data_IF_846587463184
#
_entry.id   IF_846587463184
#
_cell.length_a   1.000
_cell.length_b   1.000
_cell.length_c   1.000
_cell.angle_alpha   90.00
_cell.angle_beta   90.00
_cell.angle_gamma   90.00
#
_symmetry.space_group_name_H-M   'P 1'
#
loop_
_entity.id
_entity.type
_entity.pdbx_description
1 polymer ?
#
# COMPACT_ATOMS: atom_id res chain seq x y z
N UNK A 1 -21.24 -38.05 51.80
CA UNK A 1 -19.63 -38.26 51.11
C UNK A 1 -19.74 -38.86 49.61
N UNK A 2 -19.10 -37.62 48.59
CA UNK A 2 -18.75 -38.02 47.60
C UNK A 2 -17.50 -37.51 47.11
N UNK A 3 -16.29 -37.59 47.44
CA UNK A 3 -15.01 -36.93 46.74
C UNK A 3 -14.57 -37.38 45.48
N UNK A 4 -14.68 -36.48 44.90
CA UNK A 4 -13.78 -36.30 43.65
C UNK A 4 -12.67 -35.70 43.27
N UNK A 5 -11.66 -37.16 43.18
CA UNK A 5 -10.29 -36.71 43.15
C UNK A 5 -9.73 -36.21 41.87
N UNK A 6 -8.47 -35.58 41.94
CA UNK A 6 -7.80 -34.33 40.47
C UNK A 6 -7.03 -35.45 40.42
N UNK A 7 -7.40 -35.11 39.03
CA UNK A 7 -5.72 -34.40 38.12
C UNK A 7 -4.03 -35.74 38.19
N UNK A 8 -3.43 -35.94 37.31
CA UNK A 8 -2.27 -35.65 36.49
C UNK A 8 -2.05 -36.65 35.63
N UNK A 9 -1.83 -36.27 34.61
CA UNK A 9 -0.92 -37.46 33.34
C UNK A 9 -0.97 -36.49 32.36
N UNK A 10 0.63 -35.72 31.94
CA UNK A 10 0.74 -35.15 30.88
C UNK A 10 2.42 -35.15 30.98
N UNK A 11 2.75 -36.02 29.67
CA UNK A 11 4.31 -36.09 29.50
C UNK A 11 4.93 -35.13 28.88
N UNK A 12 6.28 -34.68 29.86
CA UNK A 12 7.36 -33.77 29.45
C UNK A 12 8.47 -34.02 28.27
N UNK A 13 8.13 -34.73 27.65
CA UNK A 13 8.99 -36.02 26.64
C UNK A 13 9.82 -35.31 26.03
N UNK A 14 10.09 -33.86 25.56
CA UNK A 14 11.47 -33.51 24.63
C UNK A 14 12.05 -31.94 24.97
N UNK A 15 13.04 -32.24 25.52
CA UNK A 15 14.06 -30.82 25.88
C UNK A 15 14.86 -30.53 24.32
N UNK A 16 14.16 -29.79 23.45
CA UNK A 16 15.19 -29.35 22.49
C UNK A 16 17.01 -28.76 23.20
N UNK A 17 18.11 -29.00 22.92
CA UNK A 17 19.00 -28.30 23.19
C UNK A 17 19.23 -26.70 22.33
N UNK A 18 19.26 -25.82 22.96
CA UNK A 18 19.94 -24.46 22.46
C UNK A 18 20.83 -24.95 21.14
N UNK A 19 20.70 -25.09 19.85
CA UNK A 19 21.90 -25.08 19.02
C UNK A 19 22.95 -23.83 18.70
N UNK A 20 24.04 -23.75 19.40
CA UNK A 20 25.43 -22.62 19.24
C UNK A 20 25.64 -23.35 18.47
N UNK A 21 26.11 -23.30 16.97
CA UNK A 21 26.41 -23.69 15.84
C UNK A 21 27.80 -22.96 15.75
N UNK A 22 29.06 -23.07 16.39
CA UNK A 22 30.24 -22.16 15.99
C UNK A 22 30.49 -23.20 15.11
N UNK A 23 30.45 -22.72 13.71
CA UNK A 23 31.08 -22.74 12.72
C UNK A 23 31.88 -21.71 12.46
N UNK A 24 33.54 -22.49 12.08
CA UNK A 24 34.62 -21.70 12.17
C UNK A 24 34.74 -21.38 10.64
N UNK A 25 35.43 -20.21 9.95
CA UNK A 25 35.31 -19.58 8.46
C UNK A 25 36.05 -18.59 8.26
N UNK A 26 36.96 -18.29 8.45
CA UNK A 26 38.50 -17.63 8.11
C UNK A 26 38.72 -16.46 9.18
N UNK A 27 39.53 -16.59 9.42
CA UNK A 27 40.65 -15.88 10.29
C UNK A 27 40.63 -14.18 9.74
N UNK A 28 40.08 -12.98 9.72
CA UNK A 28 40.59 -11.82 10.19
C UNK A 28 40.09 -10.99 11.38
N UNK A 29 41.31 -9.73 11.58
CA UNK A 29 40.88 -9.50 13.32
C UNK A 29 39.56 -8.53 13.24
N UNK A 30 38.40 -9.53 13.36
CA UNK A 30 36.83 -8.64 13.53
C UNK A 30 36.47 -9.59 14.99
N UNK A 31 35.35 -8.51 15.58
CA UNK A 31 34.56 -8.92 16.59
C UNK A 31 33.91 -10.63 15.94
N UNK A 32 34.10 -11.82 16.70
CA UNK A 32 33.19 -13.09 15.98
C UNK A 32 31.89 -13.18 16.37
N UNK A 33 31.22 -12.21 15.09
CA UNK A 33 29.94 -12.56 15.42
C UNK A 33 28.95 -13.84 15.24
N UNK A 34 27.99 -13.78 16.41
CA UNK A 34 27.24 -15.34 16.47
C UNK A 34 26.14 -15.32 16.03
N UNK A 35 26.00 -16.77 15.49
CA UNK A 35 24.16 -16.94 15.07
C UNK A 35 23.42 -17.44 16.01
N UNK A 36 22.49 -17.33 16.56
CA UNK A 36 21.29 -17.40 17.88
C UNK A 36 20.60 -18.05 17.05
N UNK A 37 20.04 -19.25 17.79
CA UNK A 37 18.69 -19.88 17.09
C UNK A 37 18.13 -20.71 18.27
N UNK A 38 16.62 -19.80 18.50
CA UNK A 38 16.39 -20.18 19.77
C UNK A 38 14.93 -20.44 19.27
N UNK A 39 15.05 -21.32 17.90
CA UNK A 39 13.55 -21.46 17.29
C UNK A 39 12.75 -22.83 17.84
N UNK A 40 11.22 -22.41 17.74
CA UNK A 40 10.73 -23.75 18.12
C UNK A 40 10.94 -24.46 19.95
N UNK A 41 11.23 -23.46 20.24
CA UNK A 41 11.54 -23.58 21.73
C UNK A 41 10.37 -23.59 23.08
N UNK A 42 8.89 -22.97 22.34
CA UNK A 42 8.02 -22.92 23.49
C UNK A 42 8.28 -21.70 24.38
N UNK A 43 8.92 -20.76 24.07
CA UNK A 43 8.97 -19.69 24.60
C UNK A 43 8.21 -19.29 24.95
N UNK A 44 7.43 -18.91 26.57
CA UNK A 44 6.35 -17.29 26.58
C UNK A 44 7.34 -16.48 26.64
N UNK A 45 8.59 -16.26 27.20
CA UNK A 45 9.61 -15.34 27.61
C UNK A 45 10.70 -15.61 26.93
N UNK A 46 11.10 -14.05 26.95
CA UNK A 46 12.74 -14.88 26.19
C UNK A 46 13.54 -14.60 28.41
N UNK A 47 15.01 -15.33 27.80
CA UNK A 47 15.32 -15.31 29.45
C UNK A 47 16.23 -14.01 29.21
N UNK A 48 16.35 -13.93 30.51
CA UNK A 48 16.89 -12.64 31.27
C UNK A 48 18.68 -13.35 31.13
N UNK A 49 18.95 -12.34 29.62
CA UNK A 49 20.65 -12.95 29.33
C UNK A 49 22.07 -12.57 30.23
N UNK A 50 22.66 -13.65 30.33
CA UNK A 50 23.53 -13.39 31.08
C UNK A 50 24.63 -13.61 29.36
N UNK A 51 24.59 -13.20 27.86
CA UNK A 51 25.24 -13.00 27.21
C UNK A 51 25.62 -12.05 26.17
N UNK A 52 26.35 -11.82 25.87
CA UNK A 52 27.03 -10.81 24.79
C UNK A 52 26.16 -10.17 23.70
N UNK A 53 25.21 -10.06 23.93
CA UNK A 53 24.12 -9.55 23.15
C UNK A 53 24.82 -8.50 21.78
N UNK A 54 25.90 -7.84 22.14
CA UNK A 54 26.69 -7.06 20.95
C UNK A 54 27.35 -8.01 20.52
N UNK A 55 27.19 -8.75 20.34
CA UNK A 55 28.13 -10.17 19.33
C UNK A 55 27.39 -10.90 18.39
N UNK A 56 25.86 -10.88 18.30
CA UNK A 56 25.04 -11.22 17.91
C UNK A 56 24.75 -10.58 16.44
N UNK A 57 24.89 -11.15 15.11
CA UNK A 57 24.38 -10.89 13.76
C UNK A 57 23.19 -11.22 13.74
N UNK A 58 22.78 -12.34 13.67
CA UNK A 58 21.99 -13.45 13.37
C UNK A 58 20.62 -13.59 14.42
N UNK A 59 19.52 -13.24 14.70
CA UNK A 59 18.61 -14.40 16.02
C UNK A 59 17.39 -14.73 15.08
N UNK A 60 17.48 -15.79 15.54
CA UNK A 60 16.17 -16.54 15.27
C UNK A 60 15.35 -16.92 16.73
N UNK A 61 13.82 -16.20 16.71
CA UNK A 61 13.12 -16.50 18.04
C UNK A 61 11.52 -17.19 17.57
N UNK A 62 11.95 -17.31 16.06
CA UNK A 62 10.62 -18.05 15.27
C UNK A 62 9.91 -19.49 16.11
N UNK A 63 8.68 -19.40 15.85
CA UNK A 63 7.73 -20.55 16.41
C UNK A 63 8.01 -20.97 17.70
N UNK A 64 7.45 -19.80 18.78
CA UNK A 64 7.62 -19.71 20.05
C UNK A 64 6.22 -19.43 20.74
N UNK A 65 6.44 -18.96 21.51
CA UNK A 65 5.31 -18.70 22.54
C UNK A 65 4.92 -16.99 22.99
N UNK A 66 6.18 -15.98 22.25
CA UNK A 66 6.39 -15.04 22.48
C UNK A 66 5.37 -13.70 22.73
N UNK A 67 4.75 -13.69 23.84
CA UNK A 67 3.74 -12.35 23.91
C UNK A 67 3.93 -10.57 23.55
N UNK A 68 5.55 -10.48 24.16
CA UNK A 68 6.51 -9.37 24.09
C UNK A 68 7.98 -9.38 23.63
N UNK A 69 8.67 -8.33 23.20
CA UNK A 69 9.77 -8.53 23.38
C UNK A 69 10.02 -7.60 24.16
N UNK A 70 11.69 -7.90 25.22
CA UNK A 70 11.98 -6.80 25.88
C UNK A 70 12.46 -5.53 25.12
N UNK A 71 12.04 -4.13 25.40
CA UNK A 71 12.85 -2.89 24.94
C UNK A 71 14.45 -3.42 25.53
N UNK A 72 14.93 -3.51 26.53
CA UNK A 72 16.02 -3.75 26.55
C UNK A 72 17.39 -4.67 26.57
N UNK A 73 16.09 -5.35 25.84
CA UNK A 73 16.89 -6.89 24.95
C UNK A 73 17.32 -6.07 23.72
N UNK A 74 16.45 -5.97 23.04
CA UNK A 74 16.31 -5.18 21.38
C UNK A 74 17.54 -4.25 21.41
N UNK A 75 17.35 -3.20 22.08
CA UNK A 75 18.29 -2.07 22.45
C UNK A 75 19.86 -2.05 22.81
N UNK A 76 20.04 -3.70 22.95
CA UNK A 76 21.58 -4.38 22.80
C UNK A 76 21.95 -5.03 22.24
N UNK A 77 21.30 -5.29 20.98
CA UNK A 77 21.43 -6.20 19.58
C UNK A 77 21.91 -5.18 18.66
N UNK A 78 22.87 -4.43 18.90
CA UNK A 78 23.16 -3.24 17.91
C UNK A 78 24.26 -3.68 16.60
N UNK A 79 24.70 -5.24 16.53
CA UNK A 79 25.10 -5.61 15.57
C UNK A 79 24.61 -6.93 14.76
N UNK A 80 22.78 -6.44 15.25
CA UNK A 80 21.75 -7.80 14.55
C UNK A 80 21.65 -7.17 13.09
N UNK A 81 21.98 -8.22 11.78
CA UNK A 81 21.98 -7.76 11.01
C UNK A 81 20.49 -8.83 10.19
N UNK A 82 19.99 -9.92 10.98
CA UNK A 82 19.07 -10.54 10.97
C UNK A 82 18.32 -10.93 11.96
N UNK A 83 17.07 -10.82 12.02
CA UNK A 83 16.12 -10.75 13.21
C UNK A 83 14.66 -11.44 12.83
N UNK A 84 14.58 -13.29 13.18
CA UNK A 84 13.12 -13.12 12.49
C UNK A 84 12.50 -13.79 13.73
N UNK A 85 11.48 -13.70 14.55
CA UNK A 85 10.08 -13.84 15.23
C UNK A 85 9.36 -14.11 15.17
N UNK A 86 8.79 -14.91 13.67
CA UNK A 86 7.71 -15.31 12.93
C UNK A 86 7.39 -16.24 13.90
N UNK A 87 6.02 -16.40 13.93
CA UNK A 87 5.06 -17.09 14.59
C UNK A 87 5.21 -17.37 16.20
N UNK A 88 4.89 -16.36 16.56
CA UNK A 88 4.54 -16.12 18.29
C UNK A 88 3.63 -15.51 18.54
N UNK A 89 3.22 -14.58 19.19
CA UNK A 89 2.35 -13.66 19.86
C UNK A 89 1.69 -12.39 20.09
N UNK A 90 3.22 -11.72 19.50
CA UNK A 90 3.64 -10.34 19.54
C UNK A 90 1.96 -9.53 19.42
N UNK A 91 1.83 -8.53 20.36
CA UNK A 91 0.77 -7.48 19.91
C UNK A 91 1.34 -6.50 19.41
N UNK A 92 3.00 -6.13 20.50
CA UNK A 92 3.76 -4.77 19.89
C UNK A 92 4.78 -4.89 19.27
N UNK A 93 5.41 -4.24 18.65
CA UNK A 93 6.97 -4.63 18.77
C UNK A 93 8.07 -3.79 20.16
N UNK A 94 8.90 -3.35 20.25
CA UNK A 94 9.75 -2.26 21.06
C UNK A 94 10.09 -1.68 20.29
N UNK A 95 10.20 -0.02 20.67
CA UNK A 95 10.56 0.91 19.82
C UNK A 95 11.95 1.29 19.78
N UNK A 96 12.87 0.49 20.75
CA UNK A 96 14.00 -0.02 20.33
C UNK A 96 14.49 -0.60 19.15
N UNK A 97 13.66 -1.19 18.41
CA UNK A 97 13.93 -1.94 16.83
C UNK A 97 14.60 -0.95 16.20
N UNK A 98 14.41 0.56 16.56
CA UNK A 98 14.89 1.57 15.96
C UNK A 98 16.41 1.84 15.94
N UNK A 99 16.87 1.16 16.99
CA UNK A 99 18.63 1.18 17.51
C UNK A 99 18.91 -0.05 16.80
N UNK A 100 18.60 -0.28 15.61
CA UNK A 100 19.42 -1.76 14.89
C UNK A 100 19.86 -1.15 13.83
N UNK A 101 20.61 -0.38 13.48
CA UNK A 101 21.51 0.37 12.31
C UNK A 101 21.95 -0.50 11.03
N UNK A 102 22.17 -1.70 11.54
CA UNK A 102 22.75 -2.83 10.91
C UNK A 102 21.64 -3.67 10.28
N UNK A 103 19.99 -3.88 10.75
CA UNK A 103 19.49 -4.84 10.54
C UNK A 103 19.08 -4.65 8.95
N UNK A 104 19.25 -5.96 8.36
CA UNK A 104 19.08 -5.77 6.41
C UNK A 104 17.43 -6.88 6.71
N UNK A 105 17.58 -7.87 7.74
CA UNK A 105 16.07 -8.58 6.83
C UNK A 105 15.08 -8.74 8.48
N UNK A 106 14.21 -8.35 8.85
CA UNK A 106 13.34 -8.12 9.52
C UNK A 106 12.20 -9.01 9.17
N UNK A 107 11.62 -10.33 10.06
CA UNK A 107 10.48 -10.94 9.86
C UNK A 107 9.85 -11.28 11.17
N UNK A 108 8.60 -10.41 11.05
CA UNK A 108 7.77 -10.63 12.14
C UNK A 108 6.08 -11.28 11.93
N UNK A 109 6.35 -12.02 10.73
CA UNK A 109 5.20 -12.15 10.12
C UNK A 109 4.30 -13.47 11.17
N UNK A 110 3.12 -13.90 10.84
CA UNK A 110 2.01 -14.97 11.99
C UNK A 110 2.44 -14.49 13.33
N UNK A 111 1.79 -12.98 13.33
CA UNK A 111 1.56 -12.79 15.34
C UNK A 111 0.40 -11.74 15.10
N UNK A 112 0.21 -11.11 16.34
CA UNK A 112 -0.78 -10.12 16.84
C UNK A 112 -0.59 -8.87 16.41
N UNK A 113 0.50 -8.07 15.44
CA UNK A 113 0.65 -7.00 15.33
C UNK A 113 -0.20 -5.99 14.45
N UNK A 114 -1.07 -4.88 15.92
CA UNK A 114 -1.79 -3.93 15.05
C UNK A 114 -1.19 -2.71 14.48
N UNK A 115 0.07 -2.62 14.72
CA UNK A 115 0.93 -1.40 14.18
C UNK A 115 2.48 -1.92 13.84
N UNK A 116 2.81 -0.92 13.40
CA UNK A 116 4.37 -0.84 13.48
C UNK A 116 5.07 0.02 14.25
N UNK A 117 6.04 -0.17 15.18
CA UNK A 117 6.34 1.19 15.99
C UNK A 117 7.11 2.07 14.78
N UNK A 118 6.97 3.21 14.67
CA UNK A 118 7.02 5.04 14.26
C UNK A 118 8.86 4.52 13.90
N UNK A 119 9.46 4.15 15.21
CA UNK A 119 11.58 3.97 15.15
C UNK A 119 11.52 2.97 14.10
N UNK A 120 10.44 2.00 13.14
CA UNK A 120 11.06 0.97 12.73
C UNK A 120 12.13 1.79 11.15
N UNK A 121 11.66 3.01 11.08
CA UNK A 121 11.84 4.04 10.20
C UNK A 121 13.43 4.13 10.49
N UNK A 122 13.90 4.46 11.57
CA UNK A 122 15.50 4.70 11.69
C UNK A 122 16.27 2.83 11.25
N UNK A 123 15.81 1.84 11.45
CA UNK A 123 16.30 0.95 10.53
C UNK A 123 16.56 0.97 8.63
N UNK A 124 17.26 2.00 8.43
CA UNK A 124 17.72 2.85 7.59
C UNK A 124 18.82 1.71 6.42
N UNK A 125 19.31 0.79 7.00
CA UNK A 125 19.64 -0.65 6.39
C UNK A 125 18.67 -1.91 5.94
N UNK A 126 17.71 -1.46 6.10
CA UNK A 126 16.44 -2.96 5.75
C UNK A 126 16.35 -3.02 4.39
N UNK A 127 16.68 -3.91 3.65
CA UNK A 127 16.57 -4.62 2.31
C UNK A 127 15.22 -5.73 2.73
N UNK A 128 14.90 -6.20 3.71
CA UNK A 128 13.58 -7.33 3.62
C UNK A 128 13.02 -6.88 4.88
N UNK A 129 11.67 -6.56 4.91
CA UNK A 129 10.61 -6.61 5.79
C UNK A 129 9.18 -7.10 5.55
N UNK A 130 8.99 -8.42 6.33
CA UNK A 130 8.11 -9.42 6.22
C UNK A 130 7.23 -9.15 7.58
N UNK A 131 6.03 -9.06 7.19
CA UNK A 131 5.59 -8.62 8.35
C UNK A 131 3.38 -8.87 8.01
N UNK A 132 4.04 -10.14 6.90
CA UNK A 132 2.69 -10.80 6.79
C UNK A 132 1.98 -11.46 8.10
N UNK A 133 0.56 -12.25 7.73
CA UNK A 133 -0.53 -12.34 8.87
C UNK A 133 -0.38 -11.81 10.34
N UNK A 134 -0.49 -10.65 10.26
CA UNK A 134 -0.67 -9.99 11.32
C UNK A 134 -1.81 -8.86 11.54
N UNK A 135 -2.28 -7.93 12.36
CA UNK A 135 -3.26 -7.10 12.20
C UNK A 135 -3.78 -5.92 11.83
N UNK A 136 -2.46 -5.67 11.02
CA UNK A 136 -1.73 -4.34 11.09
C UNK A 136 -2.65 -3.14 9.92
N UNK A 137 -3.36 -1.97 10.61
CA UNK A 137 -3.89 -1.51 9.82
C UNK A 137 -3.67 -0.01 8.92
N UNK A 138 -2.64 0.20 9.38
CA UNK A 138 -1.44 1.26 8.88
C UNK A 138 -0.23 0.53 8.90
N UNK A 139 0.52 1.36 7.55
CA UNK A 139 1.75 1.25 7.87
C UNK A 139 2.54 2.76 8.48
N UNK A 140 3.66 3.00 8.79
CA UNK A 140 4.15 4.13 9.52
C UNK A 140 4.25 5.17 7.90
N UNK A 141 3.89 6.59 7.95
CA UNK A 141 3.91 7.56 7.27
C UNK A 141 4.57 7.77 6.56
N UNK A 142 5.77 7.92 7.10
CA UNK A 142 7.14 8.27 6.37
C UNK A 142 7.83 6.94 6.17
N UNK A 143 7.68 5.81 5.82
CA UNK A 143 8.30 4.36 6.22
C UNK A 143 9.28 4.29 4.46
N UNK A 144 8.56 5.57 3.37
CA UNK A 144 9.50 4.83 2.16
C UNK A 144 10.07 6.20 2.16
N UNK A 145 10.32 7.37 2.81
CA UNK A 145 11.39 8.19 2.84
C UNK A 145 12.70 8.07 3.76
N UNK A 146 12.73 6.96 4.79
CA UNK A 146 12.98 6.22 4.99
C UNK A 146 14.13 4.96 5.15
N UNK A 147 13.39 4.24 4.75
CA UNK A 147 13.76 2.81 4.61
C UNK A 147 14.02 3.00 2.75
N UNK A 148 15.05 3.77 2.68
CA UNK A 148 15.48 3.78 1.14
C UNK A 148 16.39 2.47 0.38
N UNK A 149 16.65 1.95 1.30
CA UNK A 149 17.37 0.44 1.03
C UNK A 149 16.00 -1.11 0.73
N UNK A 150 15.13 -0.78 1.07
CA UNK A 150 14.06 -1.84 1.24
C UNK A 150 13.97 -2.11 -0.36
N UNK A 151 13.82 -3.64 -0.37
CA UNK A 151 14.04 -4.40 -1.58
C UNK A 151 12.81 -5.32 -1.91
N UNK A 152 12.23 -5.63 -0.46
CA UNK A 152 10.90 -6.31 -0.22
C UNK A 152 10.52 -5.82 0.32
N UNK A 153 9.09 -5.89 0.49
CA UNK A 153 7.87 -5.29 1.64
C UNK A 153 6.96 -6.32 1.63
N UNK A 154 6.79 -6.98 2.47
CA UNK A 154 5.51 -7.90 2.04
C UNK A 154 4.58 -8.21 3.75
N UNK A 155 3.57 -7.51 3.39
CA UNK A 155 2.70 -7.57 4.42
C UNK A 155 1.14 -7.83 4.16
N UNK A 156 0.70 -9.40 3.65
CA UNK A 156 -0.28 -9.89 2.99
C UNK A 156 -0.86 -9.92 4.27
N UNK A 157 -2.31 -10.46 4.12
CA UNK A 157 -2.83 -10.56 5.54
C UNK A 157 -3.31 -9.88 6.36
N UNK A 158 -3.20 -8.54 6.15
CA UNK A 158 -3.64 -7.63 7.64
C UNK A 158 -4.71 -7.04 6.93
N UNK A 159 -4.80 -5.74 7.87
CA UNK A 159 -6.27 -4.80 7.90
C UNK A 159 -5.94 -3.53 7.12
N UNK A 160 -4.79 -3.45 6.18
CA UNK A 160 -4.39 -2.25 5.91
C UNK A 160 -5.61 -1.84 4.47
N UNK A 161 -5.78 -0.37 5.29
CA UNK A 161 -6.53 0.50 4.41
C UNK A 161 -6.65 1.47 3.37
N UNK A 162 -4.85 1.97 3.39
CA UNK A 162 -4.20 2.05 2.27
C UNK A 162 -2.58 1.93 2.60
N UNK A 163 -2.26 1.57 1.51
CA UNK A 163 -0.31 2.09 1.32
C UNK A 163 -0.21 3.80 1.68
N UNK A 164 0.75 4.14 2.74
CA UNK A 164 1.05 5.54 2.92
C UNK A 164 1.82 6.30 1.71
N UNK A 165 1.62 7.50 1.03
CA UNK A 165 2.01 7.66 0.27
C UNK A 165 4.01 7.95 -0.53
N UNK A 166 4.47 7.68 1.05
CA UNK A 166 5.70 7.46 0.83
C UNK A 166 5.96 6.04 0.10
N UNK A 167 5.37 5.46 0.60
CA UNK A 167 5.37 4.05 -0.50
C UNK A 167 6.23 4.01 -1.83
N UNK A 168 5.64 5.42 -2.56
CA UNK A 168 6.46 5.24 -3.58
C UNK A 168 7.70 6.00 -3.83
N UNK A 169 8.43 6.37 -2.66
CA UNK A 169 9.37 6.90 -2.59
C UNK A 169 10.20 5.61 -2.24
N UNK A 170 10.29 4.46 -2.24
CA UNK A 170 10.90 3.05 -2.19
C UNK A 170 11.40 2.86 -3.12
N UNK A 171 12.30 3.57 -3.82
CA UNK A 171 13.31 3.36 -5.52
C UNK A 171 13.88 1.96 -5.38
N UNK A 172 14.52 1.64 -4.41
CA UNK A 172 15.50 0.02 -4.16
C UNK A 172 13.99 -1.04 -4.73
N UNK A 173 12.59 -1.15 -4.19
CA UNK A 173 11.84 -1.60 -4.44
C UNK A 173 11.66 -2.63 -5.00
N UNK A 174 11.53 -4.14 -5.07
CA UNK A 174 11.63 -4.95 -6.20
C UNK A 174 10.13 -6.15 -6.07
N UNK A 175 10.03 -6.18 -4.59
CA UNK A 175 8.79 -6.74 -4.72
C UNK A 175 7.82 -5.99 -3.69
N UNK A 176 6.51 -6.03 -3.67
CA UNK A 176 5.17 -5.97 -3.09
C UNK A 176 4.68 -6.48 -2.96
N UNK A 177 4.32 -7.48 -1.48
CA UNK A 177 3.15 -8.00 -1.41
C UNK A 177 2.47 -7.50 -0.52
N UNK A 178 1.26 -7.04 -1.11
CA UNK A 178 -0.18 -6.29 -0.19
C UNK A 178 -1.31 -7.03 -0.13
N UNK A 179 -1.42 -8.54 -0.82
CA UNK A 179 -2.99 -9.14 -1.07
C UNK A 179 -3.47 -9.35 0.53
N UNK A 180 -4.74 -9.74 0.30
CA UNK A 180 -5.65 -10.17 1.09
C UNK A 180 -5.47 -9.09 2.81
N UNK A 181 -5.79 -7.48 2.13
CA UNK A 181 -6.32 -6.61 2.92
C UNK A 181 -7.09 -5.57 2.64
N UNK A 182 -7.62 -4.53 3.56
CA UNK A 182 -8.63 -3.79 3.13
C UNK A 182 -8.41 -2.24 2.08
N UNK A 183 -7.36 -2.54 0.84
CA UNK A 183 -6.66 -1.31 -0.25
C UNK A 183 -8.07 -0.98 -0.23
N UNK A 184 -8.10 0.75 -0.16
CA UNK A 184 -9.35 1.04 -1.39
C UNK A 184 -8.35 1.86 -2.32
N UNK A 185 -7.48 2.18 -2.70
CA UNK A 185 -6.83 2.33 -3.52
C UNK A 185 -4.82 2.21 -3.16
N UNK A 186 -3.96 2.92 -4.78
CA UNK A 186 -2.94 2.52 -4.40
C UNK A 186 -2.02 4.27 -4.25
N UNK A 187 -1.14 4.46 -4.47
CA UNK A 187 -0.55 5.65 -4.35
C UNK A 187 -0.73 6.06 -5.47
N UNK A 188 -0.81 7.58 -5.89
CA UNK A 188 -0.70 7.75 -7.35
C UNK A 188 0.63 7.69 -7.64
N UNK A 189 1.61 8.11 -7.12
CA UNK A 189 2.89 8.26 -7.50
C UNK A 189 3.91 6.94 -7.93
N UNK A 190 3.54 6.21 -7.96
CA UNK A 190 4.13 4.72 -8.45
C UNK A 190 5.08 4.50 -9.52
N UNK A 191 4.82 5.31 -10.30
CA UNK A 191 6.15 5.53 -11.11
C UNK A 191 7.86 5.70 -10.59
N UNK A 192 7.87 6.28 -9.57
CA UNK A 192 9.14 6.03 -8.52
C UNK A 192 9.47 4.93 -8.41
N UNK A 193 8.72 4.29 -8.52
CA UNK A 193 9.28 2.55 -8.08
C UNK A 193 9.94 1.76 -9.28
N UNK A 194 10.83 2.73 -9.39
CA UNK A 194 11.84 2.15 -10.91
C UNK A 194 12.31 0.79 -11.39
N UNK A 195 12.55 0.01 -9.51
CA UNK A 195 13.33 -1.34 -9.58
C UNK A 195 11.84 -2.29 -9.22
N UNK A 196 10.66 -1.56 -9.27
CA UNK A 196 9.52 -3.13 -8.82
C UNK A 196 9.14 -3.95 -10.17
N UNK A 197 9.39 -5.12 -9.91
CA UNK A 197 9.43 -6.50 -10.54
C UNK A 197 8.03 -7.14 -9.76
N UNK A 198 7.77 -6.98 -8.68
CA UNK A 198 6.36 -8.03 -8.28
C UNK A 198 5.29 -6.74 -7.51
N UNK A 199 4.01 -6.71 -8.08
CA UNK A 199 3.10 -6.07 -7.22
C UNK A 199 2.21 -7.11 -6.99
N UNK A 200 1.84 -7.59 -5.95
CA UNK A 200 0.43 -8.07 -5.49
C UNK A 200 -0.23 -7.48 -4.60
N UNK A 201 -1.69 -7.59 -5.57
CA UNK A 201 -2.39 -5.99 -4.77
C UNK A 201 -4.00 -7.42 -4.14
N UNK A 202 -3.91 -8.15 -4.69
CA UNK A 202 -4.99 -9.22 -5.19
C UNK A 202 -5.89 -9.62 -3.92
N UNK A 203 -6.84 -10.01 -3.85
CA UNK A 203 -8.12 -10.30 -2.62
C UNK A 203 -8.32 -8.50 -2.11
N UNK A 204 -8.13 -7.85 -2.34
CA UNK A 204 -8.65 -6.82 -1.60
C UNK A 204 -10.41 -6.59 -1.57
N UNK A 205 -10.74 -7.84 -2.57
CA UNK A 205 -12.39 -7.90 -2.43
C UNK A 205 -13.15 -6.76 -2.87
N UNK A 206 -13.71 -6.07 -2.09
CA UNK A 206 -15.12 -5.32 -2.41
C UNK A 206 -14.28 -3.49 -2.24
N UNK A 207 -13.20 -3.34 -1.59
CA UNK A 207 -12.45 -2.54 -0.96
C UNK A 207 -11.74 -1.38 -2.94
N UNK A 208 -10.62 -2.59 -3.66
CA UNK A 208 -10.31 -1.82 -4.38
C UNK A 208 -10.85 -1.87 -5.95
N UNK A 209 -11.18 -0.78 -6.75
CA UNK A 209 -12.05 -0.63 -7.30
C UNK A 209 -11.61 -0.07 -8.74
N UNK A 210 -10.01 0.59 -8.41
CA UNK A 210 -9.67 1.19 -9.93
C UNK A 210 -7.97 0.96 -9.29
N UNK A 211 -7.02 1.28 -10.16
CA UNK A 211 -5.47 0.75 -10.57
C UNK A 211 -4.90 2.61 -10.82
N UNK A 212 -4.57 3.42 -10.37
CA UNK A 212 -3.82 4.80 -10.90
C UNK A 212 -2.66 4.55 -12.19
N UNK A 213 -2.93 5.28 -12.62
CA UNK A 213 -2.79 4.96 -13.98
C UNK A 213 -1.25 5.31 -14.04
N UNK A 214 -0.24 5.54 -13.08
CA UNK A 214 1.12 5.43 -12.83
C UNK A 214 1.72 3.67 -12.70
N UNK A 215 0.93 2.72 -12.73
CA UNK A 215 0.46 1.13 -12.63
C UNK A 215 1.25 1.00 -13.79
N UNK A 216 1.22 1.62 -14.96
CA UNK A 216 1.79 1.27 -16.22
C UNK A 216 2.82 2.04 -16.61
N UNK A 217 4.03 2.71 -15.41
CA UNK A 217 4.75 3.42 -15.92
C UNK A 217 5.84 2.57 -14.71
N UNK A 218 5.91 1.59 -14.04
CA UNK A 218 6.64 0.74 -13.41
C UNK A 218 7.01 -0.20 -14.40
N UNK A 219 8.88 0.73 -15.11
CA UNK A 219 9.17 0.18 -16.10
C UNK A 219 10.24 -1.34 -15.56
N UNK A 220 10.02 -1.49 -14.44
CA UNK A 220 10.89 -3.07 -13.90
C UNK A 220 9.84 -3.63 -14.12
N UNK A 221 8.35 -4.02 -13.79
CA UNK A 221 7.28 -4.57 -13.63
C UNK A 221 7.12 -6.03 -14.57
N UNK A 222 7.21 -7.31 -14.05
CA UNK A 222 7.38 -8.64 -14.36
C UNK A 222 5.84 -8.99 -13.99
N UNK A 223 5.68 -9.07 -13.23
CA UNK A 223 4.42 -9.73 -12.73
C UNK A 223 3.62 -8.74 -11.85
N UNK A 224 1.92 -9.12 -12.43
CA UNK A 224 1.17 -7.63 -11.59
C UNK A 224 -0.04 -9.10 -11.19
N UNK A 225 -0.62 -8.94 -10.11
CA UNK A 225 -1.25 -9.82 -9.56
C UNK A 225 -2.12 -8.57 -9.16
N UNK A 226 -3.68 -8.44 -9.74
CA UNK A 226 -4.61 -7.72 -8.95
C UNK A 226 -6.36 -8.66 -9.15
N UNK A 227 -5.91 -9.66 -8.58
CA UNK A 227 -7.23 -11.08 -8.91
C UNK A 227 -7.87 -10.64 -7.90
N UNK A 228 -9.23 -11.03 -7.38
CA UNK A 228 -9.96 -10.71 -6.71
C UNK A 228 -10.27 -9.51 -6.06
N UNK A 229 -10.64 -8.25 -6.91
CA UNK A 229 -10.86 -6.92 -6.51
C UNK A 229 -12.60 -6.30 -7.39
N UNK A 230 -12.19 -5.16 -6.77
CA UNK A 230 -13.86 -4.88 -8.02
C UNK A 230 -13.58 -3.59 -8.98
N UNK A 231 -11.94 -4.20 -9.91
CA UNK A 231 -11.69 -3.04 -10.67
C UNK A 231 -12.56 -3.63 -11.94
N UNK A 232 -13.04 -2.55 -12.46
CA UNK A 232 -14.13 -2.68 -13.52
C UNK A 232 -13.58 -2.24 -15.24
N UNK A 233 -11.85 -1.82 -15.15
CA UNK A 233 -11.67 -1.44 -16.09
C UNK A 233 -9.59 -1.14 -15.60
N UNK A 234 -9.08 -1.75 -16.06
CA UNK A 234 -7.58 -1.73 -16.42
C UNK A 234 -7.47 -0.28 -17.32
N UNK A 235 -6.68 0.56 -15.91
CA UNK A 235 -5.72 2.22 -17.19
C UNK A 235 -4.62 1.27 -18.00
N UNK A 236 -5.06 2.09 -19.29
CA UNK A 236 -4.46 1.99 -20.60
C UNK A 236 -3.32 2.11 -20.49
N UNK A 237 -2.65 3.10 -19.54
CA UNK A 237 -0.89 2.69 -19.63
C UNK A 237 -0.41 1.28 -19.05
N UNK A 238 -1.10 0.31 -19.25
CA UNK A 238 -0.76 -1.21 -18.69
C UNK A 238 -0.15 -1.64 -20.16
N UNK A 239 -0.55 -0.95 -21.10
CA UNK A 239 0.36 -1.38 -22.86
C UNK A 239 1.41 -0.77 -22.63
N UNK A 240 1.81 0.06 -21.74
CA UNK A 240 3.06 0.54 -21.99
C UNK A 240 4.27 0.07 -21.23
N UNK A 241 3.53 -1.28 -20.24
CA UNK A 241 4.64 -1.80 -19.62
C UNK A 241 5.47 -3.29 -20.42
N UNK A 242 6.72 -2.83 -20.40
CA UNK A 242 7.42 -3.29 -21.64
C UNK A 242 7.89 -5.10 -21.01
N UNK A 243 8.24 -4.85 -19.84
CA UNK A 243 8.79 -5.76 -18.68
C UNK A 243 7.62 -6.91 -18.45
N UNK A 244 6.47 -6.46 -19.00
CA UNK A 244 5.43 -7.68 -17.91
C UNK A 244 4.88 -8.86 -18.39
N UNK A 245 5.55 -10.04 -17.81
CA UNK A 245 5.34 -11.38 -18.73
C UNK A 245 3.88 -11.91 -18.15
N UNK A 246 3.37 -11.82 -16.42
CA UNK A 246 2.35 -12.11 -15.64
C UNK A 246 1.51 -11.35 -15.44
N UNK A 247 0.30 -11.10 -15.90
CA UNK A 247 -0.94 -10.04 -15.70
C UNK A 247 -1.98 -11.12 -15.04
N UNK A 248 -2.35 -11.08 -14.35
CA UNK A 248 -3.66 -11.66 -13.23
C UNK A 248 -4.35 -11.20 -12.44
N UNK A 249 -5.71 -10.88 -13.64
CA UNK A 249 -7.14 -9.91 -12.99
C UNK A 249 -8.19 -11.23 -12.89
N UNK A 250 -8.19 -12.66 -12.47
CA UNK A 250 -9.32 -12.95 -12.43
C UNK A 250 -10.50 -12.83 -10.81
N UNK A 251 -11.51 -12.62 -11.24
CA UNK A 251 -12.20 -12.66 -10.19
C UNK A 251 -12.86 -11.22 -9.81
N UNK A 252 -12.43 -10.60 -10.77
CA UNK A 252 -12.64 -8.68 -10.92
C UNK A 252 -14.18 -8.75 -11.60
N UNK A 253 -15.14 -8.08 -11.70
CA UNK A 253 -15.98 -7.34 -13.11
C UNK A 253 -15.54 -6.32 -13.99
N UNK A 254 -14.58 -7.34 -14.48
CA UNK A 254 -13.67 -6.34 -15.88
C UNK A 254 -14.82 -6.02 -16.79
N UNK A 255 -14.58 -5.18 -17.84
CA UNK A 255 -15.24 -4.86 -18.92
C UNK A 255 -13.94 -4.04 -20.15
N UNK A 256 -13.03 -3.92 -19.40
CA UNK A 256 -11.85 -3.10 -20.44
C UNK A 256 -10.70 -3.39 -19.98
N UNK A 257 -9.87 -4.43 -20.46
CA UNK A 257 -10.35 -5.39 -21.34
C UNK A 257 -11.28 -6.41 -21.26
N UNK A 258 -11.97 -6.67 -22.44
CA UNK A 258 -13.20 -7.81 -22.72
C UNK A 258 -12.43 -9.10 -22.47
N UNK A 259 -12.95 -10.15 -21.96
CA UNK A 259 -12.74 -11.30 -21.72
C UNK A 259 -11.61 -12.16 -22.54
N UNK A 260 -12.49 -12.08 -24.26
CA UNK A 260 -11.74 -12.40 -24.93
C UNK A 260 -10.63 -11.90 -25.46
N UNK A 261 -10.18 -10.43 -24.97
CA UNK A 261 -8.68 -9.65 -25.16
C UNK A 261 -7.97 -10.47 -23.99
N UNK A 262 -8.49 -10.86 -22.79
CA UNK A 262 -7.84 -11.45 -21.34
C UNK A 262 -7.45 -12.85 -21.96
N UNK A 263 -8.04 -13.64 -22.38
CA UNK A 263 -7.75 -15.30 -22.82
C UNK A 263 -6.86 -15.44 -23.61
N UNK A 264 -7.15 -14.23 -24.81
CA UNK A 264 -5.62 -13.89 -25.55
C UNK A 264 -4.08 -14.16 -25.13
N UNK A 265 -4.06 -13.59 -23.54
CA UNK A 265 -3.19 -13.27 -22.67
C UNK A 265 -2.12 -11.89 -22.76
N UNK A 266 -0.88 -11.93 -22.13
CA UNK A 266 -0.46 -10.34 -21.89
C UNK A 266 -0.32 -9.30 -22.93
N UNK A 267 0.27 -10.02 -24.29
CA UNK A 267 0.40 -9.39 -25.39
C UNK A 267 -0.94 -8.81 -25.97
N UNK A 268 -2.07 -9.27 -26.16
CA UNK A 268 -3.32 -8.72 -26.35
C UNK A 268 -3.40 -7.92 -25.83
N UNK A 269 -3.57 -8.08 -24.82
CA UNK A 269 -4.03 -6.90 -23.19
C UNK A 269 -3.19 -5.76 -23.67
N UNK A 270 -1.53 -5.73 -23.72
CA UNK A 270 -0.76 -4.51 -24.03
C UNK A 270 -1.54 -3.72 -25.47
N UNK A 271 -1.31 -4.65 -26.43
CA UNK A 271 -2.58 -3.88 -27.90
C UNK A 271 -3.39 -3.48 -27.71
N UNK A 272 -4.30 -4.26 -26.96
CA UNK A 272 -5.05 -3.10 -27.04
C UNK A 272 -5.44 -2.35 -26.20
N UNK A 273 -4.79 -2.35 -25.19
CA UNK A 273 -4.71 -0.78 -24.30
C UNK A 273 -4.28 0.07 -24.91
N UNK A 274 -2.68 -0.46 -25.78
CA UNK A 274 -1.94 1.10 -26.47
C UNK A 274 -2.86 1.23 -27.52
N UNK A 275 -3.81 0.42 -27.93
CA UNK A 275 -5.08 0.90 -28.99
C UNK A 275 -5.77 2.20 -28.77
N UNK A 276 -6.22 2.30 -27.30
CA UNK A 276 -7.28 3.24 -26.90
C UNK A 276 -6.57 4.29 -26.56
N UNK A 277 -5.12 4.36 -26.31
CA UNK A 277 -4.34 5.28 -25.96
C UNK A 277 -4.06 6.08 -27.34
N UNK A 278 -3.84 5.37 -28.61
CA UNK A 278 -3.41 5.98 -29.84
C UNK A 278 -5.11 6.06 -30.91
N UNK A 279 -5.93 6.34 -29.54
CA UNK A 279 -7.38 6.54 -30.48
C UNK A 279 -7.82 5.85 -31.53
N UNK A 280 -7.60 4.56 -31.52
CA UNK A 280 -7.75 3.87 -32.84
C UNK A 280 -9.03 2.96 -32.69
N UNK A 281 -9.49 2.69 -31.13
CA UNK A 281 -10.77 2.31 -30.97
C UNK A 281 -11.81 3.36 -31.33
N UNK A 282 -12.23 4.06 -32.63
CA UNK A 282 -13.63 4.29 -33.01
C UNK A 282 -14.57 3.40 -32.83
N UNK A 283 -15.78 3.94 -31.57
CA UNK A 283 -16.52 2.97 -30.96
C UNK A 283 -17.31 2.25 -32.28
N UNK A 284 -17.73 1.20 -32.48
CA UNK A 284 -17.69 0.26 -33.91
C UNK A 284 -19.26 -0.23 -33.55
N UNK A 285 -20.26 1.05 -33.13
CA UNK A 285 -21.45 1.35 -33.44
C UNK A 285 -22.00 0.87 -34.66
N UNK A 286 -22.50 -0.26 -35.35
CA UNK A 286 -23.28 -0.82 -36.26
C UNK A 286 -24.62 -0.51 -35.99
N UNK A 287 -24.80 0.56 -35.70
CA UNK A 287 -26.41 0.93 -36.16
C UNK A 287 -26.07 0.50 -37.55
N UNK A 288 -26.92 -0.40 -38.22
CA UNK A 288 -27.32 -0.83 -39.51
C UNK A 288 -28.60 -0.26 -40.22
N UNK A 289 -27.59 0.82 -41.27
CA UNK A 289 -28.81 1.72 -41.78
C UNK A 289 -29.55 1.03 -42.59
N UNK A 290 -31.09 1.13 -42.17
CA UNK A 290 -31.84 0.36 -42.41
C UNK A 290 -32.80 1.68 -42.67
N UNK A 291 -32.76 2.60 -43.57
CA UNK A 291 -34.13 3.26 -44.65
C UNK A 291 -33.26 4.10 -45.92
N UNK A 292 -33.65 3.58 -46.59
CA UNK A 292 -33.57 3.61 -48.01
C UNK A 292 -33.85 3.63 -49.08
N UNK A 293 -35.64 3.84 -49.40
CA UNK A 293 -35.98 4.22 -50.55
C UNK A 293 -37.90 4.35 -50.31
N UNK A 294 -37.81 5.70 -50.53
CA UNK A 294 -39.63 6.00 -50.99
C UNK A 294 -39.80 6.43 -50.59
N UNK A 295 -41.06 7.12 -50.25
CA UNK A 295 -41.77 8.14 -51.15
C UNK A 295 -41.89 9.55 -51.31
N UNK A 296 -41.96 9.93 -52.30
CA UNK A 296 -42.86 11.59 -51.91
C UNK A 296 -44.21 11.72 -52.50
N UNK A 297 -44.53 12.98 -51.10
CA UNK A 297 -45.44 13.75 -51.32
C UNK A 297 -45.36 14.98 -50.25
N UNK A 298 -45.64 16.77 -50.58
CA UNK A 298 -47.16 17.18 -51.18
C UNK A 298 -47.37 18.46 -51.02
N UNK A 299 -46.76 19.14 -50.80
CA UNK A 299 -47.33 20.45 -50.90
C UNK A 299 -48.60 20.72 -49.29
N UNK A 300 -47.96 21.71 -48.30
CA UNK A 300 -48.55 22.66 -48.73
C UNK A 300 -48.05 24.23 -47.81
N UNK A 301 -48.52 25.61 -47.61
CA UNK A 301 -47.57 26.46 -46.81
C UNK A 301 -49.05 27.53 -46.29
N UNK A 302 -48.22 27.75 -44.76
CA UNK A 302 -48.82 28.39 -43.54
C UNK A 302 -47.59 29.72 -43.11
N UNK A 303 -48.39 30.59 -42.16
CA UNK A 303 -47.70 31.32 -41.75
C UNK A 303 -48.18 31.49 -40.14
N UNK A 304 -47.26 32.39 -39.29
CA UNK A 304 -47.57 32.84 -37.88
C UNK A 304 -48.83 32.92 -37.06
N UNK A 305 -48.70 32.03 -35.86
CA UNK A 305 -48.44 33.56 -34.10
C UNK A 305 -49.67 33.61 -34.48
N UNK A 306 -50.40 34.22 -32.83
CA UNK A 306 -49.63 33.81 -31.75
C UNK A 306 -51.29 33.52 -30.65
N UNK A 307 -50.91 33.22 -29.71
CA UNK A 307 -52.32 32.81 -28.28
C UNK A 307 -53.64 32.39 -28.19
N UNK A 308 -54.73 32.64 -26.86
CA UNK A 308 -53.91 32.81 -25.83
C UNK A 308 -55.42 31.78 -24.73
N UNK A 309 -55.29 32.34 -23.80
CA UNK A 309 -56.17 31.33 -22.91
C UNK A 309 -56.32 29.67 -22.19
N UNK A 310 -56.90 29.27 -21.83
CA UNK A 310 -57.25 29.58 -19.94
C UNK A 310 -56.69 28.36 -19.62
N UNK A 311 -57.11 28.11 -18.11
CA UNK A 311 -57.33 28.60 -16.61
C UNK A 311 -56.23 27.54 -15.51
N UNK A 312 -55.52 28.42 -14.38
CA UNK A 312 -56.23 28.74 -13.45
C UNK A 312 -56.58 28.08 -12.14
N UNK A 313 -55.84 27.96 -11.08
CA UNK A 313 -56.30 27.26 -9.66
C UNK A 313 -55.53 28.14 -8.85
N UNK A 314 -56.58 29.01 -7.73
CA UNK A 314 -56.11 30.03 -6.53
C UNK A 314 -55.44 29.20 -5.33
N UNK A 315 -54.89 30.08 -4.72
CA UNK A 315 -54.89 30.27 -3.37
C UNK A 315 -53.68 30.53 -2.54
N UNK A 316 -53.04 31.55 -1.97
CA UNK A 316 -53.46 32.76 -1.60
C UNK A 316 -52.74 33.15 -0.39
N UNK A 317 -52.36 34.70 -0.63
CA UNK A 317 -51.27 35.78 0.13
C UNK A 317 -51.72 35.79 1.59
N UNK A 318 -50.40 36.29 2.55
CA UNK A 318 -50.94 37.29 3.68
C UNK A 318 -49.50 37.76 3.89
N UNK A 319 -49.24 38.86 4.31
CA UNK A 319 -48.84 39.80 4.40
C UNK A 319 -48.01 40.81 5.54
N UNK A 320 -47.19 41.69 5.65
CA UNK A 320 -46.41 42.48 6.69
C UNK A 320 -45.32 42.01 7.33
N UNK A 321 -44.11 42.57 7.48
CA UNK A 321 -44.21 44.27 7.36
C UNK A 321 -42.20 45.04 7.29
N UNK A 322 -42.17 46.32 6.46
CA UNK A 322 -40.77 46.87 6.74
C UNK A 322 -40.48 46.97 8.28
N UNK A 323 -39.05 46.53 7.96
CA UNK A 323 -38.55 47.95 8.78
C UNK A 323 -36.58 47.47 8.23
N UNK A 324 -35.63 48.17 8.34
CA UNK A 324 -35.19 49.28 8.13
C UNK A 324 -34.33 50.25 8.09
N UNK A 325 -32.81 49.77 6.76
CA UNK A 325 -31.99 50.30 7.03
C UNK A 325 -31.19 50.33 5.72
N UNK A 326 -30.92 51.12 5.11
CA UNK A 326 -29.22 51.49 4.57
C UNK A 326 -28.39 50.08 3.87
N UNK A 327 -28.91 49.75 2.10
CA UNK A 327 -27.64 49.93 1.68
C UNK A 327 -27.29 52.01 1.06
N UNK A 328 -26.30 51.59 0.04
CA UNK A 328 -25.78 51.18 -0.72
C UNK A 328 -23.82 51.01 -0.62
N UNK A 329 -23.04 50.62 -1.67
CA UNK A 329 -23.15 49.69 -2.80
C UNK A 329 -21.91 48.98 -4.03
N UNK A 330 -21.81 48.07 -3.94
CA UNK A 330 -21.92 48.54 -5.84
C UNK A 330 -20.43 49.46 -6.05
N UNK A 331 -19.50 49.03 -7.07
CA UNK A 331 -19.60 48.07 -8.37
C UNK A 331 -18.41 47.30 -8.73
N UNK A 332 -18.59 46.24 -9.31
CA UNK A 332 -17.46 45.36 -9.95
C UNK A 332 -16.42 45.49 -10.51
N UNK A 333 -15.81 44.45 -10.95
CA UNK A 333 -14.70 44.01 -11.41
C UNK A 333 -13.73 44.39 -11.88
N UNK A 334 -12.49 43.69 -11.87
CA UNK A 334 -11.54 43.16 -13.05
C UNK A 334 -10.76 42.03 -12.78
N UNK A 335 -9.87 41.13 -13.94
CA UNK A 335 -9.50 40.28 -13.89
C UNK A 335 -8.09 40.53 -14.07
N UNK A 336 -7.30 38.85 -14.01
CA UNK A 336 -6.05 38.68 -13.29
C UNK A 336 -4.89 38.66 -13.66
N UNK A 337 -3.81 39.13 -13.42
CA UNK A 337 -2.22 38.44 -13.47
C UNK A 337 -1.09 39.04 -12.09
N UNK A 338 0.02 37.97 -12.30
CA UNK A 338 0.68 37.93 -11.84
C UNK A 338 1.40 38.43 -10.11
N UNK A 339 1.47 36.96 -8.82
CA UNK A 339 2.69 36.97 -8.47
C UNK A 339 3.53 35.44 -8.56
N UNK A 340 4.70 36.20 -9.12
CA UNK A 340 6.27 36.02 -8.59
C UNK A 340 6.88 36.47 -8.07
N UNK A 341 7.59 36.28 -7.18
CA UNK A 341 8.99 36.92 -6.54
C UNK A 341 9.31 35.70 -5.58
N UNK A 342 10.23 35.87 -5.10
CA UNK A 342 11.01 34.94 -4.39
C UNK A 342 11.80 35.97 -2.93
N UNK A 343 11.52 35.32 -2.00
CA UNK A 343 12.00 36.00 -0.06
C UNK A 343 13.60 36.40 -0.84
N UNK A 344 14.13 36.93 -0.43
CA UNK A 344 15.58 37.43 -0.21
C UNK A 344 16.38 37.09 0.96
N UNK A 345 17.42 36.15 1.53
CA UNK A 345 18.12 35.76 2.57
C UNK A 345 18.48 37.63 3.29
N UNK A 346 18.70 37.50 4.49
CA UNK A 346 19.12 37.92 5.62
C UNK A 346 20.26 37.33 6.15
N UNK A 347 21.25 37.16 6.56
CA UNK A 347 22.19 36.75 7.71
C UNK A 347 22.64 38.02 8.63
N UNK A 348 22.65 38.16 9.58
CA UNK A 348 23.08 38.69 10.46
C UNK A 348 24.30 37.58 11.09
N UNK A 349 25.53 38.73 11.17
CA UNK A 349 26.92 38.23 11.79
C UNK A 349 27.49 38.68 13.00
N UNK A 350 27.37 38.32 14.10
CA UNK A 350 27.82 38.94 15.34
C UNK A 350 29.28 38.09 15.30
N UNK A 351 30.20 39.04 15.69
CA UNK A 351 31.66 38.79 15.71
C UNK A 351 31.86 38.09 17.25
N UNK A 352 32.43 37.15 17.59
CA UNK A 352 33.08 37.38 18.61
C UNK A 352 34.67 38.00 18.81
N UNK A 353 35.21 38.43 20.08
CA UNK A 353 36.34 38.66 20.05
C UNK A 353 36.71 39.94 21.89
N UNK A 354 36.94 38.79 22.73
CA UNK A 354 37.89 38.94 23.30
C UNK A 354 37.64 37.53 25.01
#
# INVERSE_FOLDING_TARGET
MYEQKDILGVDYGRRRQVKRNRRAGVEEAGEKLEIVDLSGMCLATLPKPPMNLATICKLDLSNNHLQNIPESLTARLLNVVTLDVRSNQLKTLPNSIGCLSKLKVLNVSANFLHSLPRTIENCRSLEELNANFNQLTQLPDTIGFELVNLRKLCVNSNKLIFLPHSTSHLTNLQTLDARLNCLRSLPEDLENLVNLKILNVSQNFQYLTTLPYSVGLLMSLVELDVSYNKIAMLPESIGCLQKLKKLTVVGNPLVSPPMDVMEQGVQAVKEYLCGKINGTHKSSSKKSSWLGKLARCGTFSGRNIPADDREEYMMASYSKSFDGSASPGYWTMLSPRRLFSSPKSHFSTSKLNT
#
